data_IF_006358533055
#
_entry.id   IF_006358533055
#
_cell.length_a   1.000
_cell.length_b   1.000
_cell.length_c   1.000
_cell.angle_alpha   90.00
_cell.angle_beta   90.00
_cell.angle_gamma   90.00
#
_symmetry.space_group_name_H-M   'P 1'
#
loop_
_entity.id
_entity.type
_entity.pdbx_description
1 polymer ?
#
# COMPACT_ATOMS: atom_id res chain seq x y z
N UNK A 1 12.50 27.87 -19.07
CA UNK A 1 13.34 26.88 -19.44
C UNK A 1 12.31 25.95 -19.58
N UNK A 2 11.78 25.00 -20.79
CA UNK A 2 10.72 24.03 -20.58
C UNK A 2 12.19 22.46 -20.17
N UNK A 3 12.09 22.41 -18.83
CA UNK A 3 12.94 20.76 -18.40
C UNK A 3 12.33 19.46 -19.27
N UNK A 4 12.80 19.37 -20.32
CA UNK A 4 12.90 17.54 -20.88
C UNK A 4 12.61 17.13 -20.12
N UNK A 5 11.72 16.48 -20.15
CA UNK A 5 11.77 15.15 -19.09
C UNK A 5 13.18 13.98 -19.74
N UNK A 6 13.58 13.55 -18.42
CA UNK A 6 14.79 12.68 -18.96
C UNK A 6 16.04 12.66 -20.09
N UNK A 7 16.10 14.76 -20.56
CA UNK A 7 17.16 14.83 -20.92
C UNK A 7 18.22 15.65 -20.16
N UNK A 8 19.35 15.34 -20.63
CA UNK A 8 20.45 16.46 -20.07
C UNK A 8 20.86 16.75 -21.52
N UNK A 9 21.90 17.95 -21.03
CA UNK A 9 22.69 18.17 -23.02
C UNK A 9 24.22 18.23 -22.29
N UNK A 10 25.43 17.99 -22.48
CA UNK A 10 26.64 18.31 -22.15
C UNK A 10 27.64 18.21 -23.55
N UNK A 11 28.26 19.04 -23.91
CA UNK A 11 28.80 19.27 -24.76
C UNK A 11 27.77 19.47 -26.49
N UNK A 12 27.26 19.99 -26.30
CA UNK A 12 26.05 19.73 -27.64
C UNK A 12 25.23 17.94 -27.81
N UNK A 13 25.92 17.23 -27.03
CA UNK A 13 25.22 15.88 -26.67
C UNK A 13 23.93 15.89 -25.75
N UNK A 14 22.64 15.28 -26.44
CA UNK A 14 21.72 14.67 -25.16
C UNK A 14 22.57 13.46 -24.62
N UNK A 15 21.69 13.61 -23.20
CA UNK A 15 21.94 11.55 -22.63
C UNK A 15 20.62 11.71 -21.60
N UNK A 16 20.41 10.62 -21.34
CA UNK A 16 19.57 9.95 -20.83
C UNK A 16 19.64 10.08 -19.57
N UNK A 17 18.73 10.29 -18.77
CA UNK A 17 19.09 10.58 -17.23
C UNK A 17 17.48 10.20 -16.40
N UNK A 18 17.88 9.04 -15.52
CA UNK A 18 16.67 8.55 -15.10
C UNK A 18 16.91 8.18 -13.30
N UNK A 19 16.07 8.46 -12.38
CA UNK A 19 16.52 8.44 -10.92
C UNK A 19 15.96 6.91 -10.80
N UNK A 20 16.69 5.81 -10.28
CA UNK A 20 16.09 5.02 -9.81
C UNK A 20 14.79 4.89 -9.00
N UNK A 21 13.78 4.07 -8.72
CA UNK A 21 12.81 3.69 -7.51
C UNK A 21 13.82 3.39 -6.42
N UNK A 22 13.00 4.06 -5.29
CA UNK A 22 13.75 3.83 -4.11
C UNK A 22 13.68 2.37 -3.32
N UNK A 23 12.75 1.49 -3.65
CA UNK A 23 12.61 0.40 -3.25
C UNK A 23 13.74 -0.51 -4.26
N UNK A 24 13.89 -0.05 -5.57
CA UNK A 24 15.07 -1.08 -5.71
C UNK A 24 16.16 -0.69 -5.83
N UNK A 25 16.78 -0.01 -5.15
CA UNK A 25 18.24 0.62 -4.63
C UNK A 25 19.06 -0.01 -4.36
N UNK A 26 18.47 -0.50 -3.59
CA UNK A 26 19.37 -2.63 -3.48
C UNK A 26 20.05 -3.37 -3.74
N UNK A 27 19.08 -3.06 -4.97
CA UNK A 27 19.45 -3.60 -5.77
C UNK A 27 19.85 -3.47 -6.73
N UNK A 28 20.11 -2.26 -7.28
CA UNK A 28 20.51 -1.28 -8.20
C UNK A 28 21.70 -0.84 -8.37
N UNK A 29 22.24 -0.60 -6.74
CA UNK A 29 23.14 -0.12 -6.56
C UNK A 29 23.48 1.51 -7.32
N UNK A 30 22.54 1.83 -7.88
CA UNK A 30 22.96 3.51 -8.00
C UNK A 30 21.52 4.52 -7.96
N UNK A 31 21.65 5.40 -7.50
CA UNK A 31 20.45 6.12 -7.42
C UNK A 31 19.97 7.22 -8.86
N UNK A 32 20.56 6.47 -9.64
CA UNK A 32 20.25 7.47 -11.38
C UNK A 32 20.76 6.64 -12.46
N UNK A 33 20.49 6.31 -13.75
CA UNK A 33 20.60 5.54 -14.77
C UNK A 33 20.80 6.84 -15.61
N UNK A 34 22.11 7.23 -16.17
CA UNK A 34 22.46 8.39 -16.87
C UNK A 34 23.22 7.47 -18.61
N UNK A 35 22.49 7.77 -19.31
CA UNK A 35 23.20 7.24 -20.83
C UNK A 35 23.34 8.22 -21.95
N UNK A 36 24.75 8.08 -23.04
CA UNK A 36 24.59 8.93 -23.89
C UNK A 36 23.65 8.49 -25.44
N UNK A 37 22.95 9.30 -25.62
CA UNK A 37 22.55 9.26 -26.99
C UNK A 37 23.01 9.30 -28.06
N UNK A 38 24.00 9.86 -28.19
CA UNK A 38 25.23 9.78 -28.87
C UNK A 38 24.24 11.02 -30.43
N UNK A 39 23.32 12.02 -30.06
CA UNK A 39 23.08 12.58 -31.21
C UNK A 39 22.75 13.98 -30.17
N UNK A 40 22.86 15.10 -31.31
CA UNK A 40 22.70 16.76 -30.84
C UNK A 40 21.58 17.12 -31.17
N UNK A 41 20.54 16.28 -31.58
CA UNK A 41 19.06 16.34 -32.55
C UNK A 41 18.46 16.33 -30.84
N UNK A 42 17.81 17.40 -31.10
CA UNK A 42 16.47 17.46 -29.67
C UNK A 42 15.58 16.77 -30.19
N UNK A 43 14.74 16.56 -31.50
CA UNK A 43 13.58 15.84 -31.67
C UNK A 43 14.21 14.28 -31.13
N UNK A 44 15.16 13.58 -32.22
CA UNK A 44 15.76 12.57 -32.07
C UNK A 44 16.05 11.84 -30.49
N UNK A 45 16.91 13.12 -30.02
CA UNK A 45 16.93 12.94 -27.97
C UNK A 45 15.52 12.22 -27.62
N UNK A 46 14.54 13.12 -27.85
CA UNK A 46 13.08 13.16 -27.26
C UNK A 46 12.99 12.10 -27.30
N UNK A 47 12.41 11.40 -28.32
CA UNK A 47 12.20 10.03 -29.01
C UNK A 47 12.78 8.94 -28.40
N UNK A 48 14.15 9.02 -28.54
CA UNK A 48 14.84 7.89 -27.58
C UNK A 48 14.95 7.98 -26.12
N UNK A 49 14.54 9.39 -25.73
CA UNK A 49 14.50 9.09 -24.16
C UNK A 49 13.34 8.67 -23.73
N UNK A 50 12.14 8.99 -24.37
CA UNK A 50 10.72 8.40 -23.93
C UNK A 50 10.81 6.55 -24.30
N UNK A 51 11.51 6.18 -25.38
CA UNK A 51 11.63 4.65 -25.43
C UNK A 51 12.48 4.01 -24.05
N UNK A 52 13.58 4.84 -24.05
CA UNK A 52 14.36 4.25 -23.16
C UNK A 52 13.70 4.19 -21.77
N UNK A 53 12.88 5.56 -21.15
CA UNK A 53 12.01 5.58 -20.05
C UNK A 53 10.83 4.62 -19.88
N UNK A 54 10.44 3.98 -20.94
CA UNK A 54 9.38 2.98 -20.85
C UNK A 54 9.89 1.73 -20.88
N UNK A 55 10.70 1.35 -21.32
CA UNK A 55 12.00 0.02 -21.40
C UNK A 55 12.27 -0.06 -19.78
N UNK A 56 13.18 1.03 -19.06
CA UNK A 56 13.32 0.70 -17.57
C UNK A 56 12.04 1.04 -16.53
N UNK A 57 10.88 1.46 -17.19
CA UNK A 57 9.37 0.86 -15.89
C UNK A 57 9.24 -0.38 -16.56
N UNK A 58 9.66 -1.04 -17.38
CA UNK A 58 8.77 -2.41 -17.49
C UNK A 58 10.16 -3.46 -16.98
N UNK A 59 11.35 -2.99 -17.10
CA UNK A 59 12.49 -3.45 -16.38
C UNK A 59 12.61 -3.17 -14.97
N UNK A 60 11.83 -2.46 -14.34
CA UNK A 60 11.99 -2.10 -13.25
C UNK A 60 10.62 -3.16 -12.62
N UNK A 61 9.68 -3.23 -12.75
CA UNK A 61 8.44 -3.67 -13.21
C UNK A 61 8.65 -5.14 -13.06
N UNK A 62 9.36 -5.44 -13.78
CA UNK A 62 9.97 -7.14 -14.27
C UNK A 62 10.74 -7.92 -13.00
N UNK A 63 11.44 -6.19 -12.42
CA UNK A 63 12.18 -6.71 -11.67
C UNK A 63 11.56 -6.71 -9.87
N UNK A 64 10.63 -5.98 -9.75
CA UNK A 64 9.71 -6.02 -8.65
C UNK A 64 8.96 -7.38 -8.12
N UNK A 65 8.24 -7.70 -9.65
CA UNK A 65 7.61 -8.83 -9.73
C UNK A 65 8.69 -10.20 -9.73
N UNK A 66 10.24 -10.24 -10.20
CA UNK A 66 10.82 -11.02 -9.94
C UNK A 66 11.83 -11.64 -8.39
N UNK A 67 11.46 -10.03 -7.83
CA UNK A 67 12.13 -10.39 -6.26
C UNK A 67 11.02 -9.92 -5.23
N UNK A 68 9.61 -10.40 -5.94
CA UNK A 68 8.66 -10.26 -5.18
C UNK A 68 8.00 -8.88 -4.16
N UNK A 69 8.36 -7.81 -4.72
CA UNK A 69 8.51 -6.52 -4.29
C UNK A 69 7.29 -5.77 -4.05
N UNK A 70 6.77 -5.38 -3.53
CA UNK A 70 5.24 -4.75 -3.47
C UNK A 70 5.23 -3.42 -4.35
N UNK A 71 4.40 -3.50 -5.67
CA UNK A 71 4.47 -2.56 -6.16
C UNK A 71 4.33 -0.91 -5.79
N UNK A 72 4.15 0.31 -5.99
CA UNK A 72 3.77 1.41 -5.70
C UNK A 72 1.60 0.97 -6.04
N UNK A 73 1.39 1.63 -4.52
CA UNK A 73 -0.22 1.66 -4.54
C UNK A 73 -0.27 0.25 -4.23
N UNK A 74 -0.01 -0.75 -4.05
CA UNK A 74 -0.31 -2.18 -3.60
C UNK A 74 -0.42 -2.12 -2.27
N UNK A 75 -0.09 -1.80 -1.69
CA UNK A 75 -0.35 -1.32 -0.09
C UNK A 75 -1.96 -0.91 0.39
N UNK A 76 -2.14 0.19 -0.90
CA UNK A 76 -3.43 0.25 -0.29
C UNK A 76 -4.20 -0.40 -1.08
N UNK A 77 -4.36 -0.88 -2.11
CA UNK A 77 -4.51 -2.14 -2.35
C UNK A 77 -5.19 -3.39 -1.59
N UNK A 78 -4.03 -3.67 -0.53
CA UNK A 78 -4.10 -4.54 0.62
C UNK A 78 -4.96 -4.31 1.74
N UNK A 79 -4.47 -2.76 2.04
CA UNK A 79 -5.11 -2.39 2.96
C UNK A 79 -7.25 -2.50 2.52
N UNK A 80 -7.42 -1.98 1.12
CA UNK A 80 -8.83 -1.74 0.99
C UNK A 80 -9.11 -3.02 0.88
N UNK A 81 -8.73 -3.73 0.18
CA UNK A 81 -9.01 -5.62 0.46
C UNK A 81 -9.39 -5.93 1.71
N UNK A 82 -8.48 -5.82 2.42
CA UNK A 82 -8.33 -6.38 3.99
C UNK A 82 -9.52 -5.23 5.05
N UNK A 83 -9.54 -4.19 4.90
CA UNK A 83 -11.06 -3.45 5.21
C UNK A 83 -12.18 -3.93 4.92
N UNK A 84 -12.22 -4.08 3.28
CA UNK A 84 -13.84 -5.05 3.07
C UNK A 84 -14.38 -6.21 3.57
N UNK A 85 -12.77 -7.04 3.64
CA UNK A 85 -12.94 -8.66 4.23
C UNK A 85 -13.94 -8.25 5.84
N UNK A 86 -12.56 -7.23 6.37
CA UNK A 86 -13.60 -7.04 8.01
C UNK A 86 -14.54 -6.26 8.07
N UNK A 87 -15.74 -5.43 7.60
CA UNK A 87 -16.51 -5.16 7.37
C UNK A 87 -17.21 -5.79 7.25
N UNK A 88 -16.96 -7.12 6.01
CA UNK A 88 -17.89 -7.98 5.44
C UNK A 88 -18.48 -8.92 7.04
N UNK A 89 -16.83 -9.21 7.58
CA UNK A 89 -17.61 -10.53 8.45
C UNK A 89 -17.69 -9.89 9.99
N UNK A 90 -17.82 -8.28 10.23
CA UNK A 90 -18.51 -7.24 11.38
C UNK A 90 -19.78 -7.74 10.90
N UNK A 91 -20.36 -7.17 9.70
CA UNK A 91 -21.55 -7.02 9.63
C UNK A 91 -22.56 -8.13 9.38
N UNK A 92 -21.41 -9.52 9.06
CA UNK A 92 -22.60 -10.44 8.87
C UNK A 92 -22.56 -11.49 10.49
N UNK A 93 -21.90 -11.21 11.15
CA UNK A 93 -21.51 -11.55 12.63
C UNK A 93 -22.90 -10.84 13.51
N UNK A 94 -22.93 -9.46 13.54
CA UNK A 94 -23.78 -8.06 13.67
C UNK A 94 -25.45 -8.34 13.55
N UNK A 95 -25.42 -9.85 11.73
CA UNK A 95 -26.84 -9.72 11.38
C UNK A 95 -27.11 -10.99 11.78
N UNK A 96 -26.44 -11.87 11.59
CA UNK A 96 -26.99 -13.29 11.85
C UNK A 96 -27.35 -13.74 13.22
N UNK A 97 -26.99 -12.89 14.35
CA UNK A 97 -27.58 -12.96 15.74
C UNK A 97 -28.38 -12.59 16.38
N UNK A 98 -29.07 -11.19 15.02
CA UNK A 98 -30.12 -10.51 15.93
C UNK A 98 -31.31 -10.71 16.12
N UNK A 99 -31.94 -11.96 16.03
CA UNK A 99 -33.38 -12.03 16.61
C UNK A 99 -33.25 -12.96 18.13
N UNK A 100 -32.08 -13.40 17.96
CA UNK A 100 -32.03 -13.32 19.94
C UNK A 100 -31.11 -13.33 20.88
N UNK A 101 -30.56 -11.74 20.47
CA UNK A 101 -29.83 -11.23 21.62
C UNK A 101 -30.97 -10.62 22.60
N UNK A 102 -30.36 -10.54 23.85
CA UNK A 102 -30.65 -10.29 24.97
C UNK A 102 -29.85 -8.53 25.19
N UNK A 103 -30.16 -8.15 25.62
CA UNK A 103 -30.17 -6.32 26.47
C UNK A 103 -28.75 -6.65 26.58
N UNK A 104 -28.15 -7.52 27.69
CA UNK A 104 -27.07 -7.77 28.36
C UNK A 104 -25.54 -8.37 27.14
N UNK A 105 -25.93 -9.16 26.44
CA UNK A 105 -25.66 -9.02 25.01
C UNK A 105 -25.12 -8.16 24.33
N UNK A 106 -26.12 -7.33 23.80
CA UNK A 106 -25.64 -5.78 23.38
C UNK A 106 -25.19 -5.25 23.76
N UNK A 107 -24.88 -4.90 25.02
CA UNK A 107 -24.48 -4.27 26.05
C UNK A 107 -22.82 -4.43 26.63
N UNK A 108 -22.64 -6.02 26.20
CA UNK A 108 -20.95 -6.36 26.22
C UNK A 108 -20.57 -6.67 25.04
N UNK A 109 -21.32 -6.88 23.75
CA UNK A 109 -20.53 -6.87 22.64
C UNK A 109 -19.97 -5.72 22.19
N UNK A 110 -21.13 -4.43 22.32
CA UNK A 110 -20.82 -3.00 22.42
C UNK A 110 -19.25 -2.39 23.07
N UNK A 111 -19.32 -3.19 24.22
CA UNK A 111 -18.35 -2.97 25.49
C UNK A 111 -16.87 -3.52 24.55
N UNK A 112 -16.92 -4.67 24.55
CA UNK A 112 -15.86 -5.14 23.72
C UNK A 112 -15.54 -5.10 22.85
N UNK A 113 -16.21 -4.50 21.37
CA UNK A 113 -15.83 -3.69 20.31
C UNK A 113 -15.12 -2.56 20.28
N UNK A 114 -15.37 -1.63 21.82
CA UNK A 114 -14.83 -0.31 22.03
C UNK A 114 -13.53 -0.32 22.81
N UNK A 115 -13.60 -1.91 23.74
CA UNK A 115 -12.13 -1.64 23.94
C UNK A 115 -11.35 -1.84 23.21
N UNK A 116 -11.43 -3.34 22.26
CA UNK A 116 -10.72 -3.43 20.98
C UNK A 116 -10.61 -2.41 19.91
N UNK A 117 -11.22 -1.61 19.32
CA UNK A 117 -10.91 -0.38 18.84
C UNK A 117 -9.78 0.86 19.52
N UNK A 118 -9.89 0.99 20.87
CA UNK A 118 -9.30 1.52 21.65
C UNK A 118 -8.05 1.18 21.40
N UNK A 119 -7.76 -0.50 21.52
CA UNK A 119 -6.04 -1.03 21.57
C UNK A 119 -5.88 -0.77 20.06
N UNK A 120 -6.55 -0.93 19.50
CA UNK A 120 -6.38 -0.72 17.71
C UNK A 120 -5.65 0.76 17.69
N UNK A 121 -6.36 2.05 18.36
CA UNK A 121 -5.96 3.04 18.19
C UNK A 121 -4.47 3.46 18.79
N UNK A 122 -4.19 3.04 20.37
CA UNK A 122 -3.05 2.77 20.73
C UNK A 122 -2.59 2.43 20.37
N UNK A 123 -2.33 0.86 19.46
CA UNK A 123 -1.00 0.66 18.48
C UNK A 123 -0.67 1.46 17.47
N UNK A 124 -1.66 1.51 16.95
CA UNK A 124 -1.67 2.70 15.94
C UNK A 124 -0.52 4.17 16.16
N UNK A 125 -1.51 4.53 17.49
CA UNK A 125 -0.37 6.08 18.44
C UNK A 125 0.93 5.41 18.42
N UNK A 126 1.46 4.01 19.25
CA UNK A 126 3.07 3.57 19.51
C UNK A 126 3.38 2.50 18.55
N UNK A 127 2.85 2.62 17.34
CA UNK A 127 4.01 1.98 16.35
C UNK A 127 3.77 0.47 16.71
N UNK A 128 3.04 0.18 17.02
CA UNK A 128 3.15 -1.39 17.54
C UNK A 128 1.90 -2.15 16.38
N UNK A 129 2.23 -3.22 15.82
CA UNK A 129 2.07 -4.06 14.98
C UNK A 129 1.30 -5.90 15.15
N UNK A 130 1.44 -5.78 16.93
CA UNK A 130 1.01 -7.41 17.24
C UNK A 130 -0.32 -7.73 16.94
N UNK A 131 -1.14 -6.72 16.51
CA UNK A 131 -2.69 -7.36 16.23
C UNK A 131 -2.51 -7.59 15.05
N UNK A 132 -1.79 -7.05 13.92
CA UNK A 132 -1.64 -7.21 12.82
C UNK A 132 -0.47 -7.76 12.16
N UNK A 133 0.16 -8.34 12.71
CA UNK A 133 1.31 -9.25 12.21
C UNK A 133 0.78 -10.78 11.57
N UNK A 134 0.14 -11.24 12.35
CA UNK A 134 -0.37 -12.86 11.52
C UNK A 134 -0.85 -12.56 10.46
N UNK A 135 -1.45 -11.63 10.27
CA UNK A 135 -2.52 -10.91 9.04
C UNK A 135 -1.72 -10.87 8.11
N UNK A 136 -0.74 -9.86 8.42
CA UNK A 136 0.53 -9.34 7.23
C UNK A 136 1.20 -10.39 6.67
N UNK A 137 1.32 -11.86 8.20
CA UNK A 137 2.50 -12.81 7.35
C UNK A 137 1.67 -13.51 6.35
N UNK A 138 0.50 -13.58 6.57
CA UNK A 138 -0.64 -14.61 5.82
C UNK A 138 -0.36 -13.98 4.18
N UNK A 139 -0.75 -12.66 4.46
CA UNK A 139 -1.47 -12.06 3.17
C UNK A 139 0.83 -11.59 2.24
N UNK A 140 1.69 -11.68 3.30
CA UNK A 140 2.95 -11.81 2.54
C UNK A 140 3.15 -13.25 1.86
N UNK A 141 2.90 -14.43 1.97
CA UNK A 141 2.78 -15.56 1.98
C UNK A 141 1.88 -16.02 0.99
N UNK A 142 0.44 -15.45 0.97
CA UNK A 142 -0.62 -15.86 -0.40
C UNK A 142 -0.10 -15.21 -1.93
N UNK A 143 0.16 -13.87 -1.35
CA UNK A 143 0.89 -12.56 -2.45
C UNK A 143 1.82 -12.92 -2.74
N UNK A 144 3.01 -14.24 -2.52
CA UNK A 144 4.23 -14.23 -2.94
C UNK A 144 5.50 -13.74 -2.87
N UNK A 145 4.90 -12.40 -1.93
CA UNK A 145 5.61 -11.63 -1.36
C UNK A 145 6.98 -11.58 -0.48
N UNK A 146 7.96 -11.08 -0.93
CA UNK A 146 9.36 -11.24 0.04
C UNK A 146 9.51 -9.74 0.62
N UNK A 147 8.98 -10.05 2.00
CA UNK A 147 8.60 -8.46 2.59
C UNK A 147 9.76 -8.70 4.48
N UNK A 148 10.96 -8.50 3.99
CA UNK A 148 11.82 -8.21 5.36
C UNK A 148 10.52 -7.87 6.83
N UNK A 149 10.76 -8.84 7.93
CA UNK A 149 10.05 -8.48 8.92
C UNK A 149 10.16 -7.12 9.57
N UNK A 150 9.53 -6.27 10.03
CA UNK A 150 9.97 -5.16 10.68
C UNK A 150 10.70 -4.24 9.67
N UNK A 151 10.57 -4.30 8.47
CA UNK A 151 11.56 -3.58 7.35
C UNK A 151 10.04 -2.22 7.69
N UNK A 152 10.72 -0.77 6.80
CA UNK A 152 10.31 0.11 6.45
C UNK A 152 8.66 -0.39 5.80
N UNK A 153 9.08 -1.26 5.05
CA UNK A 153 7.84 -1.73 4.10
C UNK A 153 6.95 -2.51 4.87
N UNK A 154 7.65 -3.38 5.39
CA UNK A 154 6.80 -4.43 6.48
C UNK A 154 5.88 -3.28 7.60
N UNK A 155 6.27 -2.48 8.04
CA UNK A 155 5.39 -1.66 8.82
C UNK A 155 4.63 -0.72 8.38
N UNK A 156 4.71 -0.82 7.33
CA UNK A 156 3.76 0.38 6.50
C UNK A 156 2.37 -0.73 5.93
N UNK A 157 2.74 -1.92 5.79
CA UNK A 157 1.51 -2.74 5.76
C UNK A 157 0.85 -2.60 6.54
N UNK A 158 1.79 -3.34 7.92
CA UNK A 158 1.09 -3.11 9.05
C UNK A 158 0.34 -2.26 9.67
N UNK A 159 0.76 -0.65 9.17
CA UNK A 159 0.37 0.54 9.48
C UNK A 159 -1.06 0.25 9.04
N UNK A 160 -1.20 0.29 7.72
CA UNK A 160 -2.10 0.42 6.94
C UNK A 160 -3.35 -0.82 6.98
N UNK A 161 -3.22 -2.18 7.31
CA UNK A 161 -3.79 -3.16 8.01
C UNK A 161 -4.65 -2.47 9.40
N UNK A 162 -3.94 -1.67 10.29
CA UNK A 162 -4.35 -1.36 11.19
C UNK A 162 -5.19 -0.18 11.52
N UNK A 163 -5.20 0.54 10.45
CA UNK A 163 -6.12 1.72 10.18
C UNK A 163 -7.03 1.06 9.06
N UNK A 164 -7.02 0.00 8.34
CA UNK A 164 -8.62 -0.50 7.91
C UNK A 164 -9.25 -0.73 8.91
N UNK A 165 -8.11 -1.60 9.96
CA UNK A 165 -9.48 -1.94 10.78
C UNK A 165 -10.16 -1.24 12.04
N UNK A 166 -9.72 -0.16 12.44
CA UNK A 166 -10.04 0.87 13.02
C UNK A 166 -10.90 1.04 12.28
N UNK A 167 -11.26 2.08 10.52
CA UNK A 167 -12.83 2.30 10.11
C UNK A 167 -13.20 0.87 9.88
N UNK A 168 -12.99 -0.41 9.66
CA UNK A 168 -14.03 -1.11 9.61
C UNK A 168 -14.86 -1.18 11.02
N UNK A 169 -14.43 -1.53 12.12
CA UNK A 169 -14.80 -0.93 13.51
C UNK A 169 -16.21 0.08 13.37
N UNK A 170 -15.62 1.33 12.69
CA UNK A 170 -16.39 2.47 12.87
C UNK A 170 -17.70 2.12 11.68
N UNK A 171 -17.26 1.85 10.71
CA UNK A 171 -18.40 1.17 9.71
C UNK A 171 -19.25 0.30 10.07
N UNK A 172 -18.74 -0.88 10.63
CA UNK A 172 -19.99 -1.70 11.18
C UNK A 172 -20.47 -1.14 12.20
N UNK A 173 -20.62 -0.37 13.49
CA UNK A 173 -21.00 0.20 14.22
C UNK A 173 -22.10 1.06 13.75
N UNK A 174 -22.08 2.00 12.84
CA UNK A 174 -22.77 2.86 11.90
C UNK A 174 -23.99 1.79 10.74
N UNK A 175 -23.58 0.57 10.51
CA UNK A 175 -24.56 -0.41 10.37
C UNK A 175 -25.32 -1.20 10.66
N UNK A 176 -24.63 -1.10 12.15
CA UNK A 176 -25.51 -2.32 13.36
C UNK A 176 -26.37 -1.25 13.62
N UNK A 177 -26.38 0.41 13.73
CA UNK A 177 -27.33 1.25 14.38
C UNK A 177 -28.55 1.70 13.21
N UNK A 178 -28.17 1.73 12.13
CA UNK A 178 -29.06 1.42 10.97
C UNK A 178 -28.66 2.60 10.22
N UNK A 179 -27.72 3.17 10.16
CA UNK A 179 -27.26 4.65 9.49
C UNK A 179 -26.37 4.05 8.28
N UNK A 180 -27.18 3.72 7.32
CA UNK A 180 -26.21 3.52 5.69
C UNK A 180 -25.67 4.45 5.13
N UNK A 181 -26.25 6.04 5.46
CA UNK A 181 -25.87 6.82 4.57
C UNK A 181 -24.65 7.69 4.89
N UNK A 182 -23.76 7.40 5.59
CA UNK A 182 -22.57 7.58 5.78
C UNK A 182 -21.21 6.31 5.85
N UNK A 183 -21.07 5.47 5.15
CA UNK A 183 -19.75 5.03 4.94
C UNK A 183 -18.67 6.07 4.76
N UNK A 184 -17.82 5.35 6.33
CA UNK A 184 -16.41 6.37 6.23
C UNK A 184 -15.66 6.63 5.41
N UNK A 185 -15.91 6.92 4.17
CA UNK A 185 -14.41 6.98 2.90
C UNK A 185 -13.21 7.25 3.38
#
# INVERSE_FOLDING_TARGET
>A
MNSTPYLICRDGIYYFRKVCPKDLLPFLGRQEITRSLRTASIHLAKRLALTMATDLENLFEQLRQGLGLLKPGQVDLLASHFYQQQIQALTKEALEDFEDRTVEQEEWEAFHARTFQQEVKNELKHSRYDFVQPEVERLIEINGLIIEKNSAVYNQVCRALLIGLDRAYESAELIVKGDFENPVN
#
